data_IF_378544279760
#
_entry.id   IF_378544279760
#
_cell.length_a   1.000
_cell.length_b   1.000
_cell.length_c   1.000
_cell.angle_alpha   90.00
_cell.angle_beta   90.00
_cell.angle_gamma   90.00
#
_symmetry.space_group_name_H-M   'P 1'
#
loop_
_entity.id
_entity.type
_entity.pdbx_description
1 polymer ?
#
# COMPACT_ATOMS: atom_id res chain seq x y z
N UNK A 1 -11.45 -11.44 8.83
CA UNK A 1 -11.54 -11.04 7.02
C UNK A 1 -11.49 -9.99 6.45
N UNK A 2 -12.67 -9.32 6.86
CA UNK A 2 -12.62 -7.39 6.14
C UNK A 2 -11.58 -6.83 6.21
N UNK A 3 -10.95 -6.55 7.61
CA UNK A 3 -9.84 -5.66 7.90
C UNK A 3 -9.00 -6.01 7.29
N UNK A 4 -8.05 -7.36 6.83
CA UNK A 4 -7.41 -7.92 5.88
C UNK A 4 -7.39 -7.51 4.74
N UNK A 5 -8.59 -7.63 4.52
CA UNK A 5 -8.66 -7.09 3.08
C UNK A 5 -8.99 -5.69 2.42
N UNK A 6 -9.63 -5.09 3.51
CA UNK A 6 -9.28 -3.10 3.43
C UNK A 6 -7.62 -3.08 3.77
N UNK A 7 -6.73 -3.27 4.47
CA UNK A 7 -5.43 -3.40 4.66
C UNK A 7 -4.72 -3.51 2.83
N UNK A 8 -5.20 -4.29 2.52
CA UNK A 8 -4.26 -4.82 0.83
C UNK A 8 -5.07 -3.64 0.32
N UNK A 9 -6.21 -3.50 0.19
CA UNK A 9 -7.17 -2.39 -1.13
C UNK A 9 -6.44 -1.06 -0.59
N UNK A 10 -6.20 -0.47 1.05
CA UNK A 10 -5.40 0.72 1.14
C UNK A 10 -3.82 0.21 0.56
N UNK A 11 -3.04 -0.59 0.72
CA UNK A 11 -1.88 -0.89 0.41
C UNK A 11 -1.93 -0.51 -1.62
N UNK A 12 -2.74 -1.19 -2.28
CA UNK A 12 -2.60 -1.01 -3.83
C UNK A 12 -2.84 0.49 -3.79
N UNK A 13 -4.17 1.55 -3.25
CA UNK A 13 -4.19 2.50 -3.44
C UNK A 13 -3.09 3.73 -3.11
N UNK A 14 -2.46 3.22 -2.41
CA UNK A 14 -1.26 4.20 -1.94
C UNK A 14 -0.01 3.99 -2.87
N UNK A 15 0.34 2.64 -3.60
CA UNK A 15 1.03 2.44 -4.55
C UNK A 15 0.96 2.97 -6.25
N UNK A 16 -0.09 3.35 -6.21
CA UNK A 16 -1.08 3.88 -7.41
C UNK A 16 -1.03 4.84 -7.94
N UNK A 17 -1.25 5.66 -6.21
CA UNK A 17 -1.16 6.93 -5.61
C UNK A 17 0.96 7.69 -5.29
N UNK A 18 1.32 6.67 -5.23
CA UNK A 18 3.28 6.69 -5.25
C UNK A 18 3.22 7.07 -6.81
N UNK A 19 3.42 5.98 -7.40
CA UNK A 19 3.16 5.97 -8.98
C UNK A 19 2.78 7.46 -9.36
N UNK A 20 1.76 7.87 -9.07
CA UNK A 20 1.56 9.21 -9.66
C UNK A 20 2.05 10.44 -8.90
N UNK A 21 2.61 10.30 -7.98
CA UNK A 21 3.31 11.49 -7.33
C UNK A 21 4.96 11.87 -8.12
N UNK A 22 5.70 10.45 -8.18
CA UNK A 22 6.68 9.97 -8.89
C UNK A 22 6.81 10.65 -10.70
N UNK A 23 5.65 9.83 -10.75
CA UNK A 23 5.14 10.12 -12.56
C UNK A 23 5.21 11.82 -12.95
N UNK A 24 3.71 12.15 -12.19
CA UNK A 24 2.98 13.27 -12.54
C UNK A 24 3.62 14.65 -11.63
N UNK A 25 4.12 14.54 -10.51
CA UNK A 25 4.92 15.18 -9.49
C UNK A 25 6.15 15.41 -9.08
N UNK A 26 6.59 14.99 -10.40
CA UNK A 26 8.23 14.12 -10.09
C UNK A 26 8.49 14.42 -8.53
N UNK A 27 7.66 14.05 -7.71
CA UNK A 27 8.89 13.68 -5.94
C UNK A 27 8.69 12.87 -6.20
N UNK A 28 9.99 12.41 -5.62
CA UNK A 28 10.81 10.93 -5.75
C UNK A 28 10.68 10.42 -4.31
N UNK A 29 10.85 11.56 -3.42
CA UNK A 29 10.41 11.18 -1.97
C UNK A 29 9.40 11.17 -1.58
N UNK A 30 8.08 11.68 -2.22
CA UNK A 30 6.97 11.27 -1.89
C UNK A 30 6.31 9.84 -2.34
N UNK A 31 7.17 9.17 -3.51
CA UNK A 31 6.55 8.57 -4.47
C UNK A 31 7.32 7.10 -3.65
N UNK A 32 8.46 7.25 -2.99
CA UNK A 32 9.20 6.45 -2.21
C UNK A 32 8.65 6.15 -1.37
N UNK A 33 8.11 7.54 -0.09
CA UNK A 33 7.18 7.31 1.11
C UNK A 33 6.09 6.54 0.36
N UNK A 34 5.06 6.48 -0.08
CA UNK A 34 3.85 5.82 -0.64
C UNK A 34 4.07 4.54 -1.04
N UNK A 35 5.17 4.04 -1.71
CA UNK A 35 5.36 2.69 -2.14
C UNK A 35 5.90 2.24 -1.08
N UNK A 36 6.61 2.46 0.08
CA UNK A 36 6.77 2.18 0.95
C UNK A 36 5.59 1.63 2.05
N UNK A 37 4.60 2.32 2.44
CA UNK A 37 3.43 2.43 2.95
C UNK A 37 2.58 1.63 2.00
N UNK A 38 2.60 1.52 1.26
CA UNK A 38 1.50 0.45 0.26
C UNK A 38 2.11 -1.02 0.81
N UNK A 39 3.12 -1.18 0.00
CA UNK A 39 4.01 -2.31 0.27
C UNK A 39 3.75 -3.22 2.03
N UNK A 40 3.95 -2.06 2.83
CA UNK A 40 3.99 -2.43 4.30
C UNK A 40 2.78 -2.76 4.88
N UNK A 41 1.66 -1.80 3.86
CA UNK A 41 -0.08 -2.19 4.32
C UNK A 41 -1.04 -3.23 3.63
N UNK A 42 0.00 -3.63 2.40
CA UNK A 42 -0.61 -4.69 1.52
C UNK A 42 0.18 -6.20 1.97
N UNK A 43 0.99 -6.22 3.11
CA UNK A 43 1.61 -7.36 3.55
C UNK A 43 1.26 -7.36 4.89
N UNK A 44 0.92 -6.29 5.66
CA UNK A 44 0.81 -6.53 6.91
C UNK A 44 -1.22 -7.30 6.52
N UNK A 45 -1.61 -6.73 5.51
CA UNK A 45 -3.09 -7.36 5.68
C UNK A 45 -3.46 -8.54 5.11
N UNK A 46 -2.02 -8.95 4.25
CA UNK A 46 -1.72 -10.37 4.08
C UNK A 46 -1.33 -11.46 5.03
N UNK A 47 -0.57 -10.79 5.92
CA UNK A 47 -0.60 -11.05 7.01
C UNK A 47 -1.77 -11.89 8.33
N UNK A 48 -2.55 -10.25 8.45
CA UNK A 48 -3.82 -10.96 9.23
C UNK A 48 -4.84 -11.37 8.52
N UNK A 49 -4.62 -11.88 7.35
CA UNK A 49 -5.55 -12.88 6.76
C UNK A 49 -4.74 -14.12 6.73
N UNK A 50 -3.51 -14.76 6.99
CA UNK A 50 -2.97 -15.75 7.35
C UNK A 50 -3.43 -16.30 8.88
N UNK A 51 -3.22 -15.22 9.59
CA UNK A 51 -3.83 -15.31 10.69
C UNK A 51 -5.24 -15.62 11.44
N UNK A 52 -5.99 -15.66 10.49
CA UNK A 52 -7.73 -15.93 10.67
C UNK A 52 -8.03 -17.03 9.73
N UNK A 53 -7.18 -18.04 9.46
CA UNK A 53 -7.55 -19.21 8.89
C UNK A 53 -6.75 -20.24 9.69
#
# INVERSE_FOLDING_TARGET
>A
MLIARFLQLLGMLLLVEGLYLGIVKHSMNLEIMCVGLGIGSFYAGRWLQGRGN
#
